data_IF_968183708099
#
_entry.id   IF_968183708099
#
_cell.length_a   1.000
_cell.length_b   1.000
_cell.length_c   1.000
_cell.angle_alpha   90.00
_cell.angle_beta   90.00
_cell.angle_gamma   90.00
#
_symmetry.space_group_name_H-M   'P 1'
#
loop_
_entity.id
_entity.type
_entity.pdbx_description
1 polymer ?
#
# COMPACT_ATOMS: atom_id res chain seq x y z
N UNK A 1 -8.98 21.56 -19.53
CA UNK A 1 -9.60 20.44 -18.68
C UNK A 1 -9.79 21.09 -17.16
N UNK A 2 -11.45 21.23 -17.14
CA UNK A 2 -12.15 21.20 -16.17
C UNK A 2 -13.39 20.85 -15.80
N UNK A 3 -13.46 19.55 -17.42
CA UNK A 3 -14.96 18.97 -17.47
C UNK A 3 -15.45 18.15 -16.08
N UNK A 4 -14.55 17.28 -15.51
CA UNK A 4 -14.48 16.39 -14.71
C UNK A 4 -14.75 16.47 -13.47
N UNK A 5 -14.03 17.84 -12.58
CA UNK A 5 -14.29 18.27 -11.92
C UNK A 5 -16.25 18.92 -11.52
N UNK A 6 -16.28 19.68 -12.36
CA UNK A 6 -17.74 20.17 -12.00
C UNK A 6 -19.03 19.11 -12.42
N UNK A 7 -18.45 17.67 -12.99
CA UNK A 7 -19.50 16.71 -12.94
C UNK A 7 -20.15 16.25 -11.48
N UNK A 8 -18.33 15.91 -10.61
CA UNK A 8 -18.38 15.28 -9.39
C UNK A 8 -19.45 16.06 -8.51
N UNK A 9 -19.49 17.69 -8.03
CA UNK A 9 -20.17 18.58 -7.86
C UNK A 9 -21.96 18.59 -8.10
N UNK A 10 -22.37 17.59 -9.20
CA UNK A 10 -23.70 17.48 -9.57
C UNK A 10 -24.20 16.07 -9.31
N UNK A 11 -23.71 15.50 -9.09
CA UNK A 11 -23.94 14.01 -8.80
C UNK A 11 -24.47 13.54 -7.33
N UNK A 12 -25.45 12.92 -7.59
CA UNK A 12 -26.52 12.33 -6.35
C UNK A 12 -25.81 11.91 -5.02
N UNK A 13 -25.75 11.92 -4.05
CA UNK A 13 -24.91 11.61 -3.07
C UNK A 13 -24.72 9.94 -3.15
N UNK A 14 -25.17 9.50 -3.65
CA UNK A 14 -25.16 7.72 -4.05
C UNK A 14 -24.01 7.57 -4.57
N UNK A 15 -24.08 8.30 -6.27
CA UNK A 15 -22.68 7.97 -7.14
C UNK A 15 -21.65 8.23 -6.76
N UNK A 16 -21.51 9.77 -5.92
CA UNK A 16 -20.07 10.14 -5.25
C UNK A 16 -19.91 8.79 -4.37
N UNK A 17 -20.63 8.72 -3.93
CA UNK A 17 -19.87 7.61 -2.55
C UNK A 17 -19.67 6.29 -3.40
N UNK A 18 -20.03 5.86 -4.42
CA UNK A 18 -19.60 4.86 -5.12
C UNK A 18 -18.18 5.00 -6.08
N UNK A 19 -18.02 6.16 -6.20
CA UNK A 19 -16.42 6.78 -6.34
C UNK A 19 -15.60 6.74 -5.38
N UNK A 20 -15.76 7.65 -4.82
CA UNK A 20 -14.82 7.43 -3.66
C UNK A 20 -14.78 6.37 -2.63
N UNK A 21 -15.93 4.90 -3.01
CA UNK A 21 -15.38 3.65 -2.47
C UNK A 21 -14.46 3.00 -3.26
N UNK A 22 -14.97 3.17 -4.64
CA UNK A 22 -13.52 2.64 -5.74
C UNK A 22 -12.56 3.42 -5.46
N UNK A 23 -12.47 4.61 -5.05
CA UNK A 23 -10.98 5.32 -5.12
C UNK A 23 -10.00 4.91 -3.90
N UNK A 24 -11.21 4.89 -2.70
CA UNK A 24 -10.60 4.03 -1.63
C UNK A 24 -9.99 2.92 -1.39
N UNK A 25 -10.72 1.69 -2.54
CA UNK A 25 -10.15 0.61 -2.54
C UNK A 25 -8.90 0.40 -3.56
N UNK A 26 -8.86 1.32 -4.08
CA UNK A 26 -7.62 0.93 -4.80
C UNK A 26 -6.49 1.90 -4.32
N UNK A 27 -6.51 2.93 -3.73
CA UNK A 27 -5.90 3.21 -2.80
C UNK A 27 -4.86 2.34 -1.62
N UNK A 28 -6.24 1.68 -1.09
CA UNK A 28 -5.82 0.29 0.15
C UNK A 28 -5.26 -0.72 -1.27
N UNK A 29 -5.51 -0.95 -1.65
CA UNK A 29 -4.84 -1.48 -2.78
C UNK A 29 -2.81 -1.45 -2.49
N UNK A 30 -3.45 -0.24 -3.10
CA UNK A 30 -1.60 0.78 -3.36
C UNK A 30 -0.84 0.70 -1.99
N UNK A 31 -1.47 0.83 -0.69
CA UNK A 31 -0.87 1.22 0.11
C UNK A 31 -0.48 -0.15 1.30
N UNK A 32 -1.42 -1.36 0.65
CA UNK A 32 -0.09 -2.90 1.01
C UNK A 32 0.27 -3.07 0.02
N UNK A 33 0.13 -2.97 -1.01
CA UNK A 33 1.30 -3.57 -1.48
C UNK A 33 2.91 -2.69 -1.09
N UNK A 34 2.57 -1.00 -1.02
CA UNK A 34 3.74 -0.76 -0.78
C UNK A 34 4.23 -1.46 0.65
N UNK A 35 3.61 -1.58 1.68
CA UNK A 35 3.67 -1.65 3.25
C UNK A 35 3.67 -3.68 3.09
N UNK A 36 4.16 -4.25 1.85
CA UNK A 36 4.46 -5.51 1.91
C UNK A 36 6.00 -5.38 1.07
N UNK A 37 6.39 -4.70 0.17
CA UNK A 37 8.00 -4.16 -0.41
C UNK A 37 8.66 -3.31 0.42
N UNK A 38 7.76 -2.64 1.77
CA UNK A 38 8.80 -2.07 2.87
C UNK A 38 8.92 -3.04 3.86
N UNK A 39 8.01 -3.98 4.09
CA UNK A 39 8.75 -4.82 5.26
C UNK A 39 9.33 -5.90 4.84
N UNK A 40 9.59 -6.29 3.17
CA UNK A 40 10.33 -7.08 2.77
C UNK A 40 11.73 -6.81 2.54
N UNK A 41 11.68 -5.21 2.64
CA UNK A 41 13.00 -4.61 2.99
C UNK A 41 13.89 -4.42 4.46
N UNK A 42 12.90 -5.06 5.54
CA UNK A 42 13.07 -5.09 6.61
C UNK A 42 13.18 -3.49 7.42
N UNK A 43 12.65 -2.17 6.70
CA UNK A 43 12.01 -1.02 7.13
C UNK A 43 11.59 -1.05 8.08
N UNK A 44 10.08 -2.10 8.50
CA UNK A 44 9.30 -2.15 9.53
C UNK A 44 9.92 -2.03 10.89
N UNK A 45 11.12 -2.86 11.17
CA UNK A 45 12.17 -2.46 12.35
C UNK A 45 12.58 -1.28 12.91
N UNK A 46 12.20 -0.10 11.84
CA UNK A 46 13.01 0.63 12.24
C UNK A 46 11.42 1.80 12.49
N UNK A 47 10.52 1.32 12.29
CA UNK A 47 8.90 2.18 12.66
C UNK A 47 8.38 1.31 13.55
N UNK A 48 9.02 -0.03 14.17
CA UNK A 48 8.67 -0.17 15.39
C UNK A 48 8.76 0.51 16.61
N UNK A 49 7.93 0.95 17.70
CA UNK A 49 8.37 1.33 18.63
C UNK A 49 8.59 0.63 19.73
N UNK A 50 8.71 -0.85 19.41
CA UNK A 50 8.96 -2.20 20.36
C UNK A 50 9.99 -2.50 20.50
N UNK A 51 10.98 -2.58 21.52
CA UNK A 51 12.31 -3.66 21.31
C UNK A 51 12.08 -4.89 20.93
N UNK A 52 11.08 -4.95 20.32
CA UNK A 52 10.93 -6.81 20.28
C UNK A 52 11.03 -6.70 18.22
N UNK A 53 11.55 -6.88 18.32
CA UNK A 53 11.74 -6.98 16.44
C UNK A 53 11.71 -8.05 16.17
N UNK A 54 11.26 -9.05 16.21
CA UNK A 54 11.28 -10.62 15.53
C UNK A 54 9.56 -10.61 15.32
N UNK A 55 8.65 -9.78 15.13
CA UNK A 55 7.49 -10.30 14.70
C UNK A 55 7.21 -8.70 14.30
N UNK A 56 6.09 -9.26 13.22
CA UNK A 56 5.30 -7.87 12.25
C UNK A 56 3.85 -7.59 13.62
N UNK A 57 3.99 -6.67 14.25
CA UNK A 57 3.27 -5.38 15.18
C UNK A 57 2.01 -5.08 14.28
N UNK A 58 2.83 -4.27 12.95
CA UNK A 58 2.19 -2.94 12.40
C UNK A 58 1.57 -3.46 11.43
N UNK A 59 0.48 -3.25 10.83
CA UNK A 59 -0.05 -3.99 9.55
C UNK A 59 0.48 -3.10 8.16
N UNK A 60 0.43 -3.37 7.33
CA UNK A 60 0.53 -3.13 6.00
C UNK A 60 0.34 -1.66 5.77
N UNK A 61 -0.91 -1.44 5.91
CA UNK A 61 -1.09 0.07 5.81
C UNK A 61 -0.67 1.02 6.62
N UNK A 62 -0.80 0.70 7.56
CA UNK A 62 0.35 1.43 8.46
C UNK A 62 1.58 1.85 8.46
N UNK A 63 2.47 0.75 7.98
CA UNK A 63 3.65 0.74 7.80
C UNK A 63 3.59 1.78 6.16
N UNK A 64 3.12 1.42 5.79
CA UNK A 64 3.44 2.10 4.32
C UNK A 64 2.82 3.29 4.37
N UNK A 65 1.77 3.70 5.03
CA UNK A 65 1.74 5.35 5.91
C UNK A 65 2.69 6.04 6.11
N UNK A 66 3.20 5.15 7.35
CA UNK A 66 4.47 6.21 8.36
C UNK A 66 6.04 6.18 7.22
N UNK A 67 5.80 5.25 6.60
CA UNK A 67 7.40 5.13 5.55
C UNK A 67 6.97 6.60 4.94
N UNK A 68 5.60 6.87 4.12
CA UNK A 68 5.24 7.94 3.30
C UNK A 68 4.97 9.02 4.37
N UNK A 69 5.17 9.38 4.87
CA UNK A 69 5.10 10.60 6.16
C UNK A 69 6.48 10.92 6.57
N UNK A 70 7.40 9.93 6.84
CA UNK A 70 8.70 10.16 7.03
C UNK A 70 9.20 10.60 5.38
N UNK A 71 9.71 9.52 4.41
CA UNK A 71 10.36 9.52 3.17
C UNK A 71 9.13 9.73 2.10
N UNK A 72 8.35 10.72 1.69
CA UNK A 72 7.55 10.34 0.42
C UNK A 72 7.96 10.61 -0.87
N UNK A 73 9.59 10.47 -0.87
CA UNK A 73 10.00 10.27 -1.62
C UNK A 73 10.61 8.86 -2.47
N UNK A 74 10.63 7.85 -1.58
CA UNK A 74 10.81 6.35 -1.61
C UNK A 74 9.80 5.91 -2.60
N UNK A 75 8.56 6.73 -2.14
CA UNK A 75 7.42 5.84 -3.29
C UNK A 75 7.76 6.18 -3.87
N UNK A 76 8.43 7.31 -4.63
CA UNK A 76 8.60 7.32 -6.47
C UNK A 76 9.57 6.54 -6.78
N UNK A 77 10.37 5.45 -5.72
CA UNK A 77 11.38 4.82 -6.11
C UNK A 77 10.96 3.44 -5.98
N UNK A 78 10.15 3.18 -5.52
CA UNK A 78 9.63 1.70 -5.80
C UNK A 78 9.16 1.23 -7.36
N UNK A 79 9.29 0.55 -7.78
CA UNK A 79 9.57 -0.16 -8.57
C UNK A 79 8.21 -1.46 -8.92
N UNK A 80 7.06 -1.47 -9.39
CA UNK A 80 6.27 -2.30 -9.75
C UNK A 80 6.75 -3.82 -9.73
N UNK A 81 7.27 -3.76 -10.70
CA UNK A 81 7.93 -5.10 -10.89
C UNK A 81 8.69 -5.75 -9.60
N UNK A 82 9.49 -4.93 -9.44
CA UNK A 82 10.03 -5.71 -7.71
C UNK A 82 9.16 -6.25 -6.55
N UNK A 83 8.09 -5.95 -6.55
CA UNK A 83 6.82 -6.06 -5.88
C UNK A 83 6.28 -7.28 -6.53
N UNK A 84 5.97 -7.07 -7.59
CA UNK A 84 5.27 -8.58 -8.46
C UNK A 84 6.40 -9.59 -8.49
N UNK A 85 7.85 -9.44 -8.28
CA UNK A 85 8.65 -10.52 -8.56
C UNK A 85 9.16 -11.26 -6.75
N UNK A 86 8.57 -10.30 -5.95
CA UNK A 86 8.69 -10.71 -4.44
C UNK A 86 7.18 -11.43 -4.39
N UNK A 87 6.24 -11.19 -4.94
CA UNK A 87 4.90 -11.83 -4.21
C UNK A 87 4.68 -13.48 -5.00
N UNK A 88 5.54 -12.79 -6.77
CA UNK A 88 6.04 -14.68 -7.37
C UNK A 88 6.43 -15.79 -6.64
N UNK A 89 8.27 -14.52 -5.76
CA UNK A 89 9.10 -15.61 -5.30
C UNK A 89 8.18 -16.50 -4.13
N UNK A 90 7.42 -15.59 -3.10
CA UNK A 90 6.78 -16.01 -2.11
C UNK A 90 5.30 -16.73 -2.42
N UNK A 91 5.12 -16.75 -3.11
CA UNK A 91 3.59 -17.44 -3.76
C UNK A 91 4.37 -19.37 -4.76
N UNK A 92 5.48 -19.07 -4.68
CA UNK A 92 6.33 -20.08 -5.27
C UNK A 92 6.76 -20.93 -3.80
N UNK A 93 7.34 -19.85 -2.83
CA UNK A 93 7.90 -20.70 -1.93
C UNK A 93 6.73 -21.32 -1.08
N UNK A 94 5.52 -20.77 -1.13
CA UNK A 94 4.06 -21.69 -0.24
C UNK A 94 3.54 -23.06 -1.35
N UNK A 95 4.15 -23.43 -2.93
CA UNK A 95 3.09 -23.69 -3.51
C UNK A 95 4.05 -24.90 -4.15
N UNK A 96 5.58 -24.77 -4.09
CA UNK A 96 6.69 -25.93 -4.53
C UNK A 96 7.25 -26.10 -2.81
N UNK A 97 6.34 -26.02 -1.65
CA UNK A 97 6.63 -26.83 -0.27
C UNK A 97 6.37 -28.47 -0.61
N UNK A 98 5.87 -28.88 -1.69
CA UNK A 98 5.65 -30.16 -2.22
C UNK A 98 6.51 -30.88 -3.01
#
# INVERSE_FOLDING_TARGET
>A
MPKIFNQITSMKTGERLWVLSLLATLASIVLWLLGYHFENKGLHLHYQANSLKSRRVISFLTLAENVLRHSPQIARRVKLESILAQLTSTYRNMVLVY
#
